data_IF_245792440379
#
_entry.id   IF_245792440379
#
_cell.length_a   1.000
_cell.length_b   1.000
_cell.length_c   1.000
_cell.angle_alpha   90.00
_cell.angle_beta   90.00
_cell.angle_gamma   90.00
#
_symmetry.space_group_name_H-M   'P 1'
#
loop_
_entity.id
_entity.type
_entity.pdbx_description
1 polymer ?
#
# COMPACT_ATOMS: atom_id res chain seq x y z
N UNK A 1 -2.21 0.11 60.02
CA UNK A 1 -3.01 -1.07 58.74
C UNK A 1 -2.18 -1.53 58.00
N UNK A 2 -2.32 -2.78 58.34
CA UNK A 2 -1.83 -4.15 57.78
C UNK A 2 -1.77 -3.98 56.36
N UNK A 3 -0.39 -4.54 55.83
CA UNK A 3 0.36 -4.38 54.73
C UNK A 3 -0.87 -5.13 54.01
N UNK A 4 -1.48 -6.37 54.17
CA UNK A 4 -2.66 -6.61 52.77
C UNK A 4 -3.51 -5.82 52.80
N UNK A 5 -4.37 -4.86 53.95
CA UNK A 5 -5.08 -3.77 53.82
C UNK A 5 -4.62 -2.96 52.68
N UNK A 6 -3.44 -2.24 52.51
CA UNK A 6 -2.74 -1.40 51.97
C UNK A 6 -2.88 -2.16 50.42
N UNK A 7 -2.54 -3.06 50.01
CA UNK A 7 -2.46 -3.44 49.05
C UNK A 7 -3.85 -4.26 48.46
N UNK A 8 -4.98 -4.09 49.18
CA UNK A 8 -6.56 -4.33 48.94
C UNK A 8 -6.97 -3.05 47.96
N UNK A 9 -6.39 -2.07 49.10
CA UNK A 9 -7.14 -0.60 48.80
C UNK A 9 -6.28 0.05 47.13
N UNK A 10 -4.96 -0.61 46.97
CA UNK A 10 -4.50 -0.20 45.87
C UNK A 10 -5.01 -0.77 44.67
N UNK A 11 -5.28 -1.75 44.97
CA UNK A 11 -5.83 -3.03 43.32
C UNK A 11 -7.63 -2.29 43.71
N UNK A 12 -7.93 -1.98 44.87
CA UNK A 12 -9.78 -1.02 44.24
C UNK A 12 -9.51 -0.10 43.77
N UNK A 13 -8.22 0.82 44.04
CA UNK A 13 -8.09 2.22 43.60
C UNK A 13 -8.02 1.75 42.14
N UNK A 14 -7.23 0.75 41.64
CA UNK A 14 -6.48 0.46 40.20
C UNK A 14 -7.56 -0.09 39.38
N UNK A 15 -8.81 0.04 39.92
CA UNK A 15 -9.71 -1.17 39.23
C UNK A 15 -10.85 0.32 38.77
N UNK A 16 -10.84 0.98 40.15
CA UNK A 16 -12.16 1.78 39.66
C UNK A 16 -11.54 2.70 38.44
N UNK A 17 -10.17 3.55 38.80
CA UNK A 17 -9.68 4.13 37.41
C UNK A 17 -9.56 3.52 36.47
N UNK A 18 -9.75 1.93 35.96
CA UNK A 18 -9.87 0.79 34.84
C UNK A 18 -10.83 1.80 34.32
N UNK A 19 -12.03 1.58 35.38
CA UNK A 19 -13.53 0.93 34.74
C UNK A 19 -13.79 2.75 34.98
N UNK A 20 -13.11 3.56 35.54
CA UNK A 20 -13.06 4.99 35.18
C UNK A 20 -12.95 5.72 33.51
N UNK A 21 -11.68 5.19 33.05
CA UNK A 21 -11.06 5.41 32.21
C UNK A 21 -11.84 4.88 30.53
N UNK A 22 -12.28 3.14 31.24
CA UNK A 22 -13.15 2.72 30.05
C UNK A 22 -14.47 3.25 29.85
N UNK A 23 -15.08 3.89 30.62
CA UNK A 23 -16.19 4.89 30.94
C UNK A 23 -16.05 6.14 29.75
N UNK A 24 -14.76 6.75 30.12
CA UNK A 24 -14.73 7.70 29.50
C UNK A 24 -14.45 7.93 28.05
N UNK A 25 -13.72 6.18 27.06
CA UNK A 25 -13.59 6.27 26.55
C UNK A 25 -14.81 5.84 25.05
N UNK A 26 -15.63 4.92 26.45
CA UNK A 26 -17.09 4.96 25.94
C UNK A 26 -17.99 6.23 25.69
N UNK A 27 -18.20 7.15 26.30
CA UNK A 27 -18.73 8.40 26.49
C UNK A 27 -17.79 8.82 25.55
N UNK A 28 -16.63 8.82 24.64
CA UNK A 28 -16.04 9.70 23.59
C UNK A 28 -16.32 8.83 22.26
N UNK A 29 -16.72 7.77 22.70
CA UNK A 29 -16.95 7.06 21.49
C UNK A 29 -18.64 7.18 20.99
N UNK A 30 -19.41 7.56 21.71
CA UNK A 30 -21.20 7.71 22.02
C UNK A 30 -20.82 8.86 21.57
N UNK A 31 -19.85 9.79 21.70
CA UNK A 31 -19.96 11.47 21.47
C UNK A 31 -19.54 11.62 19.69
N UNK A 32 -18.69 10.71 19.41
CA UNK A 32 -18.17 10.39 18.16
C UNK A 32 -19.46 10.06 17.32
N UNK A 33 -20.17 8.83 17.50
CA UNK A 33 -21.37 8.55 16.46
C UNK A 33 -22.32 9.25 16.84
N UNK A 34 -22.82 9.71 17.78
CA UNK A 34 -23.63 11.27 17.85
C UNK A 34 -23.26 12.26 16.84
N UNK A 35 -22.00 13.04 16.85
CA UNK A 35 -21.83 13.41 16.20
C UNK A 35 -21.62 13.35 14.89
N UNK A 36 -21.32 11.88 14.26
CA UNK A 36 -20.86 11.46 12.66
C UNK A 36 -22.79 11.37 12.42
N UNK A 37 -23.49 10.73 13.42
CA UNK A 37 -25.22 10.40 12.77
C UNK A 37 -25.50 12.40 12.70
N UNK A 38 -25.27 13.26 13.72
CA UNK A 38 -25.67 14.54 12.96
C UNK A 38 -25.11 15.38 12.00
N UNK A 39 -23.71 15.13 11.58
CA UNK A 39 -23.43 15.96 10.55
C UNK A 39 -22.75 14.77 9.48
N UNK A 40 -23.87 13.52 8.83
CA UNK A 40 -23.74 12.71 7.82
C UNK A 40 -24.83 11.85 7.67
N UNK A 41 -26.19 12.63 7.63
CA UNK A 41 -27.29 12.00 7.64
C UNK A 41 -27.03 10.53 6.27
N UNK A 42 -27.26 9.51 7.07
CA UNK A 42 -27.40 8.17 6.02
C UNK A 42 -27.97 8.18 4.72
N UNK A 43 -27.37 8.20 3.94
CA UNK A 43 -27.96 8.46 2.43
C UNK A 43 -28.35 6.70 2.05
N UNK A 44 -29.60 6.67 2.27
CA UNK A 44 -30.44 5.66 1.94
C UNK A 44 -30.22 5.53 0.34
N UNK A 45 -28.94 4.63 -0.31
CA UNK A 45 -28.47 4.07 -1.72
C UNK A 45 -27.82 2.86 -1.49
N UNK A 46 -28.68 2.03 -2.19
CA UNK A 46 -28.47 0.90 -2.15
C UNK A 46 -27.22 -0.07 -2.39
N UNK A 47 -26.63 -0.68 -1.54
CA UNK A 47 -25.86 -0.88 -0.40
C UNK A 47 -24.92 -2.23 -1.58
N UNK A 48 -25.09 -2.59 -2.32
CA UNK A 48 -24.74 -3.85 -3.06
C UNK A 48 -23.38 -3.06 -3.54
N UNK A 49 -23.29 -1.75 -4.23
CA UNK A 49 -21.92 -1.44 -4.99
C UNK A 49 -21.14 -0.86 -4.27
N UNK A 50 -21.37 0.00 -3.66
CA UNK A 50 -20.64 1.33 -2.57
C UNK A 50 -20.02 0.26 -1.53
N UNK A 51 -20.95 -0.77 -0.99
CA UNK A 51 -19.65 -1.43 0.04
C UNK A 51 -18.72 -2.35 -0.59
N UNK A 52 -19.02 -3.11 -1.66
CA UNK A 52 -17.80 -3.53 -2.12
C UNK A 52 -16.55 -2.91 -2.51
N UNK A 53 -16.71 -1.44 -2.97
CA UNK A 53 -15.38 -0.13 -3.30
C UNK A 53 -14.84 0.07 -1.83
N UNK A 54 -15.75 0.47 -0.80
CA UNK A 54 -15.56 0.36 0.44
C UNK A 54 -14.50 -0.28 0.90
N UNK A 55 -14.48 -1.57 0.91
CA UNK A 55 -13.82 -2.82 1.54
C UNK A 55 -12.79 -3.09 0.61
N UNK A 56 -12.75 -2.74 -0.83
CA UNK A 56 -11.80 -2.64 -1.60
C UNK A 56 -10.62 -1.15 -1.46
N UNK A 57 -11.24 -0.51 -1.11
CA UNK A 57 -10.51 0.96 -0.38
C UNK A 57 -9.69 0.64 0.60
N UNK A 58 -10.34 0.17 1.81
CA UNK A 58 -10.01 -0.31 3.20
C UNK A 58 -8.38 -1.20 2.77
N UNK A 59 -8.99 -2.20 2.56
CA UNK A 59 -8.17 -3.28 1.92
C UNK A 59 -6.54 -3.08 0.85
N UNK A 60 -6.62 -1.57 0.30
CA UNK A 60 -5.79 -1.39 -0.17
C UNK A 60 -5.38 -0.21 1.04
N UNK A 61 -5.69 0.65 2.03
CA UNK A 61 -5.42 0.90 2.78
C UNK A 61 -4.81 0.27 4.00
N UNK A 62 -5.09 -0.58 4.18
CA UNK A 62 -4.59 -1.70 5.60
C UNK A 62 -3.12 -2.26 4.22
N UNK A 63 -2.94 -2.95 3.25
CA UNK A 63 -2.19 -3.19 2.03
C UNK A 63 -0.92 -2.31 1.82
N UNK A 64 -1.32 -0.83 2.03
CA UNK A 64 -0.97 0.35 2.13
C UNK A 64 -0.19 0.70 3.47
N UNK A 65 -0.72 0.63 4.69
CA UNK A 65 0.09 0.98 6.12
C UNK A 65 0.72 -0.11 6.51
N UNK A 66 0.88 -1.61 5.75
CA UNK A 66 1.99 -2.60 5.76
C UNK A 66 3.13 -2.35 5.01
N UNK A 67 3.11 -2.24 4.35
CA UNK A 67 4.64 -1.66 3.52
C UNK A 67 5.21 -0.48 3.89
N UNK A 68 4.42 0.94 5.10
CA UNK A 68 5.22 1.63 5.32
C UNK A 68 5.59 1.47 7.07
N UNK A 69 6.05 0.72 7.36
CA UNK A 69 6.97 0.66 8.46
C UNK A 69 8.37 1.37 7.97
N UNK A 70 8.23 2.12 8.62
CA UNK A 70 9.79 3.57 8.73
C UNK A 70 10.69 2.67 8.88
N UNK A 71 11.96 2.24 8.62
CA UNK A 71 12.76 2.07 9.12
C UNK A 71 13.58 2.90 10.25
N UNK A 72 13.58 2.09 11.54
CA UNK A 72 14.52 2.71 12.71
C UNK A 72 15.50 2.74 12.28
N UNK A 73 16.60 3.76 12.24
CA UNK A 73 17.40 3.86 12.00
C UNK A 73 18.65 3.99 13.04
N UNK A 74 18.84 2.62 13.58
CA UNK A 74 19.67 2.62 14.46
C UNK A 74 20.73 3.31 14.12
N UNK A 75 21.00 4.15 14.97
CA UNK A 75 22.50 5.09 14.74
C UNK A 75 23.60 4.25 15.33
N UNK A 76 24.07 3.26 14.26
CA UNK A 76 25.63 2.60 14.59
C UNK A 76 26.18 3.80 14.33
N UNK A 77 26.85 4.66 15.42
CA UNK A 77 27.76 5.25 15.52
C UNK A 77 28.96 4.33 16.02
N UNK A 78 29.54 4.27 14.88
CA UNK A 78 30.77 3.44 15.19
C UNK A 78 31.64 4.97 15.17
N UNK A 79 32.06 5.36 16.67
CA UNK A 79 32.12 7.02 16.89
C UNK A 79 33.17 7.06 15.95
N UNK A 80 33.00 8.29 15.40
CA UNK A 80 34.18 8.74 14.44
C UNK A 80 35.47 8.85 15.91
N UNK A 81 35.51 9.02 16.57
CA UNK A 81 36.38 8.39 17.85
C UNK A 81 37.20 7.44 18.30
N UNK A 82 36.32 6.25 17.85
CA UNK A 82 36.88 4.77 17.82
C UNK A 82 38.13 4.71 16.11
N UNK A 83 37.88 5.43 15.72
CA UNK A 83 38.68 5.59 14.27
C UNK A 83 39.62 6.37 14.45
N UNK A 84 39.29 7.65 15.13
CA UNK A 84 40.37 8.18 15.45
C UNK A 84 41.81 7.80 16.04
N UNK A 85 40.51 6.60 17.40
CA UNK A 85 41.67 6.79 17.96
C UNK A 85 42.74 5.40 18.07
N UNK A 86 42.25 4.82 17.01
CA UNK A 86 43.24 3.62 16.30
C UNK A 86 44.21 4.27 15.58
N UNK A 87 44.34 5.31 14.53
CA UNK A 87 44.56 5.97 13.60
C UNK A 87 46.16 6.88 14.20
N UNK A 88 45.26 7.51 15.12
CA UNK A 88 46.41 8.83 15.75
C UNK A 88 47.06 8.48 16.74
N UNK A 89 46.96 7.45 18.07
CA UNK A 89 46.99 7.35 18.96
C UNK A 89 47.07 8.34 19.88
N UNK A 90 47.41 8.35 21.12
CA UNK A 90 47.40 9.13 22.42
C UNK A 90 47.68 10.57 22.50
N UNK A 91 48.01 10.90 21.25
CA UNK A 91 49.27 12.33 21.07
C UNK A 91 48.53 13.31 19.99
N UNK A 92 47.30 13.46 20.38
CA UNK A 92 46.87 15.03 19.90
C UNK A 92 45.61 15.56 20.61
N UNK A 93 46.32 16.82 21.84
CA UNK A 93 44.48 17.38 22.36
C UNK A 93 44.87 18.87 21.93
N UNK A 94 45.27 18.69 20.37
CA UNK A 94 45.32 20.62 20.16
C UNK A 94 44.67 20.36 18.81
N UNK A 95 43.15 20.33 18.86
CA UNK A 95 42.68 20.48 17.46
C UNK A 95 40.94 20.72 17.92
N UNK A 96 40.51 20.87 18.97
CA UNK A 96 39.50 20.72 19.70
C UNK A 96 37.91 22.07 19.35
N UNK A 97 38.90 23.37 18.99
CA UNK A 97 37.98 24.42 18.78
C UNK A 97 37.48 24.36 17.08
N UNK A 98 38.24 23.94 15.85
CA UNK A 98 37.84 24.34 14.53
C UNK A 98 36.58 23.66 14.12
N UNK A 99 36.38 22.12 15.29
CA UNK A 99 35.03 21.33 14.90
C UNK A 99 34.04 21.99 15.63
N UNK A 100 34.22 22.78 16.90
CA UNK A 100 33.24 23.20 17.62
C UNK A 100 32.83 24.20 17.07
N UNK A 101 33.60 25.29 16.69
CA UNK A 101 32.99 26.62 15.93
C UNK A 101 32.36 26.47 14.68
N UNK A 102 32.96 25.09 13.98
CA UNK A 102 32.01 24.90 12.52
C UNK A 102 30.71 23.86 12.75
N UNK A 103 30.90 23.58 14.11
CA UNK A 103 29.75 22.89 14.72
C UNK A 103 28.43 24.14 15.23
N UNK A 104 29.28 25.19 15.72
CA UNK A 104 28.08 26.44 16.08
C UNK A 104 27.81 27.09 15.39
N UNK A 105 28.40 27.24 13.89
CA UNK A 105 28.66 28.30 12.81
C UNK A 105 27.75 27.10 11.93
N UNK A 106 27.72 26.12 11.67
CA UNK A 106 26.54 25.44 10.98
C UNK A 106 25.19 24.70 11.86
N UNK A 107 25.16 25.24 13.51
CA UNK A 107 23.95 25.16 14.32
C UNK A 107 23.40 26.48 14.19
N UNK A 108 23.86 27.59 14.26
CA UNK A 108 22.88 28.63 14.31
C UNK A 108 22.44 29.03 12.38
N UNK A 109 23.41 28.88 11.99
CA UNK A 109 22.62 28.83 10.39
C UNK A 109 21.28 27.86 10.59
N UNK A 110 21.82 27.10 10.71
CA UNK A 110 20.69 25.70 10.87
C UNK A 110 19.15 26.27 11.78
N UNK A 111 19.53 27.09 13.12
CA UNK A 111 18.80 27.70 13.74
C UNK A 111 17.85 28.88 13.35
N UNK A 112 17.69 29.17 11.79
CA UNK A 112 16.96 30.06 11.18
C UNK A 112 15.34 29.35 10.90
N UNK A 113 14.83 29.47 11.85
CA UNK A 113 13.43 29.62 11.95
C UNK A 113 12.70 28.64 10.72
N UNK A 114 12.71 27.35 10.84
CA UNK A 114 12.09 26.35 10.29
C UNK A 114 11.12 26.25 11.46
N UNK A 115 9.07 26.82 11.19
CA UNK A 115 8.33 26.29 11.95
C UNK A 115 8.35 24.96 12.44
N UNK A 116 7.83 24.59 13.67
CA UNK A 116 7.65 23.72 14.27
C UNK A 116 6.56 22.60 13.35
N UNK A 117 7.03 21.10 13.52
CA UNK A 117 6.20 19.94 12.98
C UNK A 117 4.67 20.11 13.27
N UNK A 118 5.11 20.08 14.60
CA UNK A 118 3.45 20.23 15.70
C UNK A 118 2.86 21.39 14.52
N UNK A 119 3.51 23.11 14.77
CA UNK A 119 2.16 24.20 13.90
C UNK A 119 2.39 24.14 12.63
N UNK A 120 3.32 23.18 11.77
CA UNK A 120 3.12 22.67 10.48
C UNK A 120 1.38 21.96 10.25
N UNK A 121 1.53 20.63 11.19
CA UNK A 121 0.21 19.82 11.06
C UNK A 121 -0.89 20.73 11.69
N UNK A 122 -1.05 21.72 12.39
CA UNK A 122 -1.88 22.48 13.20
C UNK A 122 -2.41 23.41 12.11
N UNK A 123 -1.63 23.76 11.08
CA UNK A 123 -1.75 24.43 9.83
C UNK A 123 -2.80 23.93 9.09
N UNK A 124 -2.49 22.57 8.81
CA UNK A 124 -2.91 21.33 7.67
C UNK A 124 -4.33 21.18 7.83
N UNK A 125 -4.41 20.87 9.19
CA UNK A 125 -5.43 20.47 9.64
C UNK A 125 -6.50 21.78 9.94
N UNK A 126 -6.38 22.83 9.89
CA UNK A 126 -7.28 24.02 9.50
C UNK A 126 -7.76 24.42 8.33
N UNK A 127 -6.39 24.10 7.84
CA UNK A 127 -6.67 24.73 5.93
C UNK A 127 -7.64 23.26 5.74
N UNK A 128 -7.76 22.13 5.51
CA UNK A 128 -8.49 20.73 5.62
C UNK A 128 -9.65 21.25 5.87
N UNK A 129 -9.91 21.49 7.47
CA UNK A 129 -11.41 22.15 8.02
C UNK A 129 -12.18 23.20 7.00
N UNK A 130 -11.63 24.20 6.83
CA UNK A 130 -11.56 25.36 5.89
C UNK A 130 -11.81 24.73 4.57
N UNK A 131 -11.20 24.14 3.93
CA UNK A 131 -11.62 23.69 2.46
C UNK A 131 -13.23 22.54 2.84
N UNK A 132 -13.30 22.01 4.13
CA UNK A 132 -14.42 21.11 3.96
C UNK A 132 -15.75 21.96 3.83
N UNK A 133 -15.43 23.11 5.18
CA UNK A 133 -16.76 24.00 5.05
C UNK A 133 -17.05 25.23 4.02
N UNK A 134 -15.74 25.09 2.90
CA UNK A 134 -16.05 25.84 1.98
C UNK A 134 -16.54 24.72 0.46
N UNK A 135 -16.26 23.42 0.55
CA UNK A 135 -17.03 22.62 -0.41
C UNK A 135 -18.23 22.61 0.17
N UNK A 136 -18.73 22.60 1.68
CA UNK A 136 -19.94 21.94 2.11
C UNK A 136 -21.25 23.29 1.01
N UNK A 137 -20.36 24.66 1.60
CA UNK A 137 -20.70 26.14 1.12
C UNK A 137 -21.30 26.13 -0.61
N UNK A 138 -20.16 25.62 -1.34
CA UNK A 138 -20.68 25.73 -2.54
C UNK A 138 -21.20 24.80 -2.72
N UNK A 139 -21.98 23.94 -2.67
CA UNK A 139 -22.69 22.58 -2.72
C UNK A 139 -24.25 22.98 -2.15
N UNK A 140 -24.32 24.08 -1.59
CA UNK A 140 -25.77 24.17 -1.28
C UNK A 140 -26.02 25.71 -2.08
N UNK A 141 -24.90 26.07 -2.31
CA UNK A 141 -25.10 27.12 -3.42
C UNK A 141 -25.64 26.59 -4.61
N UNK A 142 -24.55 25.89 -5.25
CA UNK A 142 -25.39 24.78 -6.09
C UNK A 142 -26.43 24.51 -6.33
N UNK A 143 -26.69 23.27 -5.73
CA UNK A 143 -28.14 23.12 -5.14
C UNK A 143 -29.01 23.92 -5.78
N UNK A 144 -28.48 25.10 -5.10
CA UNK A 144 -29.85 26.76 -4.56
C UNK A 144 -29.82 27.07 -5.90
N UNK A 145 -29.01 27.41 -6.51
CA UNK A 145 -29.03 27.84 -8.37
C UNK A 145 -29.45 26.79 -9.21
N UNK A 146 -29.26 25.64 -8.91
CA UNK A 146 -29.98 24.47 -9.40
C UNK A 146 -31.55 24.84 -9.47
N UNK A 147 -31.94 25.40 -8.57
CA UNK A 147 -33.45 25.07 -7.63
C UNK A 147 -33.94 26.03 -8.69
N UNK A 148 -33.51 27.52 -8.38
CA UNK A 148 -33.50 28.78 -8.84
C UNK A 148 -33.33 28.82 -10.65
N UNK A 149 -32.37 27.88 -11.08
CA UNK A 149 -32.68 27.62 -12.68
C UNK A 149 -33.99 26.86 -13.38
N UNK A 150 -33.92 25.65 -12.63
CA UNK A 150 -35.46 24.93 -12.81
C UNK A 150 -36.77 25.47 -12.94
N UNK A 151 -37.00 26.30 -11.64
CA UNK A 151 -37.69 27.21 -11.42
C UNK A 151 -38.18 28.37 -12.23
N UNK A 152 -36.83 29.19 -13.32
CA UNK A 152 -36.99 29.93 -14.22
C UNK A 152 -37.25 28.86 -15.67
N UNK A 153 -36.86 28.28 -15.92
CA UNK A 153 -36.94 27.52 -17.18
C UNK A 153 -38.28 26.45 -17.06
N UNK A 154 -38.59 25.78 -16.03
CA UNK A 154 -39.48 25.17 -15.53
C UNK A 154 -40.31 25.45 -14.40
N UNK A 155 -41.52 26.73 -14.56
CA UNK A 155 -42.16 27.07 -13.26
C UNK A 155 -43.22 26.10 -13.07
N UNK A 156 -43.91 26.13 -12.06
CA UNK A 156 -44.45 25.61 -11.27
C UNK A 156 -46.16 25.08 -12.75
N UNK A 157 -46.18 24.03 -13.11
CA UNK A 157 -47.64 23.88 -14.41
C UNK A 157 -49.18 24.78 -13.72
N UNK A 158 -49.33 25.66 -14.33
CA UNK A 158 -50.38 26.33 -14.34
C UNK A 158 -51.19 26.01 -15.08
N UNK A 159 -52.41 24.84 -14.97
CA UNK A 159 -53.34 24.26 -15.42
C UNK A 159 -54.48 25.75 -16.19
N UNK A 160 -54.79 25.87 -17.37
CA UNK A 160 -55.48 26.64 -17.85
C UNK A 160 -57.17 25.77 -17.49
N UNK A 161 -58.15 27.02 -17.35
CA UNK A 161 -59.32 26.59 -16.90
C UNK A 161 -60.25 25.70 -18.13
N UNK A 162 -59.56 26.25 -19.54
CA UNK A 162 -60.40 25.73 -20.58
C UNK A 162 -59.97 24.29 -21.41
N UNK A 163 -60.77 23.52 -22.28
CA UNK A 163 -60.63 22.36 -22.81
C UNK A 163 -59.29 22.78 -24.21
N UNK A 164 -59.39 24.12 -24.78
CA UNK A 164 -58.95 24.37 -25.28
C UNK A 164 -57.30 24.63 -25.53
N UNK A 165 -56.92 25.95 -24.20
CA UNK A 165 -55.31 25.74 -23.69
C UNK A 165 -55.37 25.24 -23.12
N UNK A 166 -55.96 23.62 -22.58
CA UNK A 166 -55.04 22.51 -22.38
C UNK A 166 -54.85 21.99 -23.17
N UNK A 167 -55.44 21.48 -24.27
CA UNK A 167 -54.73 20.83 -25.78
C UNK A 167 -53.72 22.11 -26.25
N UNK A 168 -53.54 22.76 -26.60
CA UNK A 168 -52.69 24.03 -27.41
C UNK A 168 -51.07 23.81 -25.99
N UNK A 169 -51.35 23.92 -24.10
CA UNK A 169 -50.19 23.58 -23.57
C UNK A 169 -49.76 22.53 -24.05
N UNK A 170 -50.87 21.08 -24.21
CA UNK A 170 -50.13 19.84 -24.18
C UNK A 170 -49.58 19.80 -25.37
N UNK A 171 -50.02 20.20 -26.60
CA UNK A 171 -48.82 20.44 -28.17
C UNK A 171 -47.54 21.06 -27.92
N UNK A 172 -47.47 22.25 -26.68
CA UNK A 172 -46.47 23.17 -26.78
C UNK A 172 -45.53 22.32 -25.71
N UNK A 173 -45.91 21.55 -24.97
CA UNK A 173 -44.98 20.86 -23.95
C UNK A 173 -44.31 19.76 -24.17
N UNK A 174 -45.12 19.20 -25.49
CA UNK A 174 -44.29 17.95 -26.30
C UNK A 174 -43.58 18.44 -27.27
N UNK A 175 -43.49 19.44 -27.95
CA UNK A 175 -42.58 20.08 -28.64
C UNK A 175 -41.36 20.24 -27.74
N UNK A 176 -41.34 21.19 -27.05
CA UNK A 176 -40.36 21.19 -25.64
C UNK A 176 -39.62 20.34 -25.22
N UNK A 177 -40.35 19.04 -24.64
CA UNK A 177 -39.60 17.95 -25.00
C UNK A 177 -38.46 17.25 -25.85
N UNK A 178 -38.83 17.24 -26.57
CA UNK A 178 -38.14 16.91 -28.13
C UNK A 178 -37.17 17.95 -27.99
N UNK A 179 -36.91 18.97 -28.19
CA UNK A 179 -35.83 20.25 -28.23
C UNK A 179 -34.93 19.98 -27.07
N UNK A 180 -35.86 19.96 -25.79
CA UNK A 180 -34.82 19.84 -24.23
C UNK A 180 -34.16 18.35 -24.40
N UNK A 181 -35.11 17.28 -25.17
CA UNK A 181 -34.10 15.99 -24.90
C UNK A 181 -32.80 16.12 -26.08
N UNK A 182 -32.74 16.67 -27.10
CA UNK A 182 -31.93 17.01 -27.62
C UNK A 182 -30.56 17.79 -27.41
N UNK A 183 -30.99 18.97 -27.09
CA UNK A 183 -29.56 19.21 -25.96
C UNK A 183 -29.48 18.62 -24.87
N UNK A 184 -30.57 18.16 -24.79
CA UNK A 184 -29.43 16.87 -23.12
C UNK A 184 -28.80 15.83 -23.60
N UNK A 185 -28.92 15.44 -24.93
CA UNK A 185 -28.04 13.80 -25.87
C UNK A 185 -26.31 15.21 -26.29
N UNK A 186 -27.35 16.35 -26.57
CA UNK A 186 -25.28 17.03 -26.75
C UNK A 186 -24.70 17.26 -25.85
N UNK A 187 -25.49 17.71 -24.69
CA UNK A 187 -24.62 17.94 -23.48
C UNK A 187 -24.10 16.40 -23.08
N UNK A 188 -24.45 15.73 -22.80
CA UNK A 188 -24.21 14.12 -22.32
C UNK A 188 -22.95 13.60 -23.62
N UNK A 189 -23.22 13.80 -24.53
CA UNK A 189 -22.00 13.45 -25.82
C UNK A 189 -20.96 14.40 -25.38
N UNK A 190 -21.05 15.45 -24.81
CA UNK A 190 -19.91 16.58 -24.50
C UNK A 190 -19.15 16.29 -23.61
N UNK A 191 -19.99 15.69 -22.19
CA UNK A 191 -19.45 15.53 -20.93
C UNK A 191 -18.73 13.67 -21.31
N UNK A 192 -19.02 13.04 -21.91
CA UNK A 192 -18.65 11.95 -22.00
C UNK A 192 -17.15 12.08 -22.78
N UNK A 193 -17.07 13.21 -23.89
CA UNK A 193 -15.55 13.42 -24.65
C UNK A 193 -14.43 13.71 -23.53
N UNK A 194 -15.19 14.59 -22.51
CA UNK A 194 -14.73 15.44 -21.65
C UNK A 194 -13.94 14.21 -20.71
N UNK A 195 -15.04 13.19 -19.92
CA UNK A 195 -14.53 12.26 -19.07
C UNK A 195 -13.70 11.56 -19.95
N UNK A 196 -13.67 10.98 -21.22
CA UNK A 196 -12.59 10.04 -21.94
C UNK A 196 -11.54 10.79 -22.27
N UNK A 197 -11.33 12.32 -22.11
CA UNK A 197 -10.00 12.75 -22.31
C UNK A 197 -9.13 12.89 -20.91
N UNK A 198 -10.35 12.73 -19.59
CA UNK A 198 -9.56 12.88 -18.38
C UNK A 198 -8.77 11.61 -18.00
N UNK A 199 -9.69 10.64 -18.43
CA UNK A 199 -9.04 9.22 -18.63
C UNK A 199 -7.88 8.98 -19.23
N UNK A 200 -7.84 9.31 -20.26
CA UNK A 200 -6.67 8.86 -21.32
C UNK A 200 -5.70 9.81 -20.81
N UNK A 201 -5.84 11.27 -20.01
CA UNK A 201 -4.79 11.98 -18.97
C UNK A 201 -4.19 11.56 -17.89
N UNK A 202 -5.52 10.89 -17.21
CA UNK A 202 -5.18 10.22 -15.99
C UNK A 202 -4.21 8.77 -16.45
N UNK A 203 -4.02 8.16 -17.05
CA UNK A 203 -3.62 6.92 -18.00
C UNK A 203 -2.15 7.72 -17.91
N UNK A 204 -2.06 8.56 -18.98
CA UNK A 204 -0.90 9.00 -19.22
C UNK A 204 0.55 9.95 -18.06
N UNK A 205 -0.33 10.36 -17.12
CA UNK A 205 -0.11 10.67 -15.50
C UNK A 205 0.26 9.39 -15.23
N UNK A 206 -0.19 8.56 -14.97
CA UNK A 206 0.11 7.23 -14.40
C UNK A 206 1.33 6.45 -15.06
N UNK A 207 1.46 6.30 -16.18
CA UNK A 207 2.83 5.96 -16.73
C UNK A 207 3.91 6.82 -16.80
N UNK A 208 3.95 8.14 -17.19
CA UNK A 208 4.75 9.07 -16.47
C UNK A 208 5.33 9.05 -15.25
N UNK A 209 4.46 8.21 -13.81
CA UNK A 209 4.76 8.21 -13.11
C UNK A 209 5.26 6.79 -12.17
N UNK A 210 5.53 6.28 -13.13
CA UNK A 210 4.88 4.49 -12.83
C UNK A 210 5.80 3.57 -13.83
N UNK A 211 6.49 4.01 -15.13
CA UNK A 211 6.95 2.69 -15.86
C UNK A 211 9.16 3.31 -15.48
N UNK A 212 9.17 4.62 -14.82
CA UNK A 212 10.42 4.74 -14.28
C UNK A 212 10.40 5.64 -12.85
N UNK A 213 9.64 4.90 -11.90
CA UNK A 213 10.11 5.06 -10.44
C UNK A 213 11.49 4.75 -10.43
N UNK A 214 12.38 5.99 -10.24
CA UNK A 214 14.31 5.95 -9.94
C UNK A 214 14.17 5.47 -8.53
N UNK A 215 14.89 4.32 -9.04
CA UNK A 215 15.17 3.17 -8.20
C UNK A 215 15.60 3.75 -6.49
N UNK A 216 15.17 3.88 -5.51
CA UNK A 216 15.43 4.64 -4.59
C UNK A 216 17.08 4.19 -4.29
N UNK A 217 17.89 4.76 -4.30
CA UNK A 217 19.28 4.54 -3.89
C UNK A 217 19.79 4.59 -2.76
N UNK A 218 19.22 2.87 -2.72
CA UNK A 218 19.45 1.86 -1.40
C UNK A 218 21.12 2.24 -1.13
N UNK A 219 21.35 2.58 -0.07
CA UNK A 219 23.00 2.95 1.02
C UNK A 219 23.27 1.83 0.80
N UNK A 220 23.60 1.25 0.06
CA UNK A 220 24.60 -0.53 0.38
C UNK A 220 25.76 0.01 0.71
N UNK A 221 26.17 -0.70 2.22
CA UNK A 221 27.32 -0.90 3.03
C UNK A 221 27.52 -1.91 2.14
N UNK A 222 29.20 -2.01 2.23
CA UNK A 222 29.70 -2.97 1.94
C UNK A 222 29.43 -4.29 3.01
N UNK A 223 28.99 -5.48 2.36
CA UNK A 223 28.40 -6.83 3.26
C UNK A 223 29.34 -7.21 3.78
N UNK A 224 29.06 -7.84 5.38
CA UNK A 224 29.85 -8.26 5.68
C UNK A 224 31.15 -9.43 5.05
N UNK A 225 30.80 -9.84 4.07
CA UNK A 225 31.08 -11.05 3.19
C UNK A 225 32.79 -10.45 2.39
N UNK A 226 32.04 -8.65 1.83
CA UNK A 226 33.10 -8.36 1.36
C UNK A 226 33.81 -7.50 2.39
N UNK A 227 33.24 -7.18 3.59
CA UNK A 227 34.33 -6.24 4.38
C UNK A 227 34.83 -8.00 5.24
N UNK A 228 35.13 -8.70 5.42
CA UNK A 228 35.76 -10.05 5.46
C UNK A 228 36.33 -10.45 4.75
N UNK A 229 36.46 -10.45 3.49
CA UNK A 229 37.25 -10.92 2.44
C UNK A 229 38.41 -9.64 2.21
N UNK A 230 37.78 -8.40 2.06
CA UNK A 230 39.18 -7.41 2.38
C UNK A 230 39.93 -7.23 3.39
N UNK A 231 39.23 -7.93 5.04
CA UNK A 231 40.64 -8.02 6.10
C UNK A 231 40.76 -9.05 6.28
N UNK A 232 40.67 -10.63 5.82
CA UNK A 232 40.98 -11.64 6.42
C UNK A 232 42.05 -12.36 5.14
N UNK A 233 41.42 -11.70 3.70
CA UNK A 233 42.34 -12.08 1.92
C UNK A 233 41.78 -13.48 1.91
N UNK A 234 42.41 -14.32 1.35
CA UNK A 234 42.07 -15.89 1.03
C UNK A 234 41.52 -16.52 1.95
N UNK A 235 42.14 -16.07 3.24
CA UNK A 235 41.62 -17.03 4.50
C UNK A 235 40.41 -17.29 4.81
N UNK A 236 39.18 -16.81 4.49
CA UNK A 236 37.97 -16.47 4.62
C UNK A 236 37.32 -17.14 3.94
N UNK A 237 37.36 -18.41 3.46
CA UNK A 237 36.71 -19.24 2.42
C UNK A 237 35.06 -18.90 2.56
N UNK A 238 34.51 -18.84 3.71
CA UNK A 238 33.00 -19.21 4.07
C UNK A 238 32.26 -18.47 3.49
N UNK A 239 31.22 -19.06 2.18
CA UNK A 239 30.65 -18.89 1.82
C UNK A 239 29.30 -18.62 2.80
N UNK A 240 28.75 -17.70 3.15
CA UNK A 240 27.12 -17.68 4.25
C UNK A 240 26.21 -18.10 3.17
N UNK A 241 26.61 -18.65 1.86
CA UNK A 241 25.33 -19.21 1.17
C UNK A 241 24.65 -20.06 1.63
N UNK A 242 22.93 -20.72 1.93
CA UNK A 242 22.13 -21.31 3.10
C UNK A 242 22.63 -22.63 1.53
N UNK A 243 22.78 -22.16 0.77
CA UNK A 243 22.61 -23.38 -0.44
C UNK A 243 23.94 -24.33 -0.12
N UNK A 244 25.16 -23.59 0.23
CA UNK A 244 26.52 -24.66 0.31
C UNK A 244 26.35 -25.65 1.21
N UNK A 245 25.70 -25.14 2.88
CA UNK A 245 25.34 -25.75 3.90
C UNK A 245 24.61 -26.67 3.86
N UNK A 246 23.69 -27.17 3.11
CA UNK A 246 22.63 -28.36 2.25
C UNK A 246 23.82 -29.20 1.77
N UNK A 247 23.78 -30.90 2.29
CA UNK A 247 24.18 -31.70 1.95
C UNK A 247 23.89 -31.79 0.59
N UNK A 248 25.59 -31.50 0.01
CA UNK A 248 25.23 -32.07 -1.12
C UNK A 248 25.44 -33.15 -0.82
N UNK A 249 24.33 -34.32 -1.66
CA UNK A 249 24.36 -35.77 -1.81
C UNK A 249 25.69 -36.10 -2.43
N UNK A 250 26.72 -36.62 -1.84
CA UNK A 250 27.95 -37.19 -2.45
C UNK A 250 27.75 -38.22 -3.30
N UNK A 251 27.63 -38.21 -5.04
CA UNK A 251 27.28 -38.98 -5.67
C UNK A 251 28.91 -39.51 -6.01
N UNK A 252 29.83 -39.77 -4.81
CA UNK A 252 31.53 -40.50 -5.07
C UNK A 252 30.94 -42.11 -4.56
N UNK A 253 31.43 -42.66 -5.21
CA UNK A 253 32.20 -44.23 -5.35
C UNK A 253 30.81 -45.03 -4.16
N UNK A 254 29.59 -45.47 -5.30
CA UNK A 254 29.10 -46.57 -5.25
C UNK A 254 30.05 -47.55 -6.89
N UNK A 255 31.25 -47.37 -6.35
CA UNK A 255 31.73 -48.26 -7.83
C UNK A 255 31.84 -49.67 -7.42
N UNK A 256 31.44 -50.45 -6.36
CA UNK A 256 30.93 -52.08 -6.15
C UNK A 256 29.61 -51.94 -6.10
N UNK A 257 28.40 -51.41 -5.97
CA UNK A 257 26.80 -51.72 -6.61
C UNK A 257 26.53 -51.66 -8.38
N UNK A 258 27.23 -50.97 -8.68
CA UNK A 258 27.50 -50.84 -10.64
C UNK A 258 26.98 -52.75 -10.51
N UNK A 259 27.74 -53.59 -10.27
CA UNK A 259 28.25 -54.56 -10.75
C UNK A 259 26.54 -55.70 -10.72
N UNK A 260 25.44 -55.06 -9.78
CA UNK A 260 24.25 -55.94 -9.42
C UNK A 260 23.02 -55.16 -10.07
N UNK A 261 23.46 -54.19 -11.06
CA UNK A 261 22.28 -53.57 -12.46
C UNK A 261 22.69 -53.85 -14.12
N UNK A 262 23.41 -54.84 -13.62
CA UNK A 262 24.17 -55.42 -15.35
C UNK A 262 22.34 -55.90 -16.23
N UNK A 263 22.70 -54.94 -17.19
CA UNK A 263 22.44 -54.56 -18.73
C UNK A 263 21.02 -55.94 -18.95
N UNK A 264 19.82 -55.44 -18.63
CA UNK A 264 18.86 -56.10 -19.58
C UNK A 264 18.55 -56.11 -21.01
N UNK A 265 20.17 -56.06 -21.72
CA UNK A 265 19.80 -56.46 -22.82
C UNK A 265 20.95 -57.66 -23.13
N UNK A 266 20.20 -58.84 -23.17
CA UNK A 266 21.19 -59.65 -23.44
C UNK A 266 20.07 -61.36 -23.05
N UNK A 267 19.25 -61.21 -24.07
CA UNK A 267 18.93 -62.33 -25.02
C UNK A 267 17.91 -62.38 -25.38
N UNK A 268 17.82 -62.15 -26.29
CA UNK A 268 16.85 -61.97 -27.79
C UNK A 268 17.53 -61.93 -29.11
N UNK A 269 17.36 -63.09 -29.99
CA UNK A 269 18.00 -63.11 -31.36
C UNK A 269 19.45 -63.65 -30.44
N UNK A 270 19.49 -65.10 -31.26
CA UNK A 270 19.20 -66.09 -32.16
C UNK A 270 18.48 -67.43 -32.42
N UNK A 271 17.19 -66.49 -33.45
CA UNK A 271 16.45 -67.95 -33.80
C UNK A 271 16.73 -67.43 -35.42
N UNK A 272 17.80 -67.08 -35.98
CA UNK A 272 18.83 -67.12 -37.00
C UNK A 272 19.15 -68.47 -37.11
N UNK A 273 19.21 -69.28 -37.73
CA UNK A 273 20.12 -70.44 -38.22
C UNK A 273 19.37 -71.83 -38.14
N UNK A 274 18.24 -72.39 -37.70
CA UNK A 274 17.66 -73.25 -38.19
C UNK A 274 17.00 -73.55 -39.83
N UNK A 275 18.08 -73.21 -40.50
CA UNK A 275 17.99 -74.11 -41.71
C UNK A 275 19.63 -74.91 -41.92
N UNK A 276 18.70 -76.28 -41.56
CA UNK A 276 19.19 -77.42 -41.75
C UNK A 276 17.84 -78.88 -41.63
N UNK A 277 17.64 -79.31 -42.60
CA UNK A 277 16.56 -80.18 -43.17
C UNK A 277 16.80 -81.44 -41.88
N UNK A 278 15.97 -81.24 -40.50
CA UNK A 278 16.28 -82.92 -39.53
C UNK A 278 15.23 -83.88 -41.29
N UNK A 279 16.18 -84.71 -41.30
CA UNK A 279 15.54 -86.13 -41.77
C UNK A 279 14.74 -86.84 -41.15
N UNK A 280 13.60 -86.71 -41.38
CA UNK A 280 12.62 -87.84 -41.68
C UNK A 280 12.85 -89.05 -41.96
N UNK A 281 12.86 -90.25 -41.79
CA UNK A 281 12.76 -91.45 -42.53
C UNK A 281 11.85 -92.82 -41.49
N UNK A 282 11.03 -93.29 -42.06
CA UNK A 282 10.39 -94.02 -40.67
C UNK A 282 11.09 -95.27 -41.67
N UNK A 283 11.36 -96.53 -40.71
CA UNK A 283 11.45 -97.96 -41.11
C UNK A 283 10.95 -98.67 -40.03
N UNK A 284 9.42 -99.00 -40.24
CA UNK A 284 9.64 -100.28 -39.91
C UNK A 284 10.07 -101.47 -40.14
N UNK A 285 10.21 -102.33 -38.86
CA UNK A 285 10.57 -103.94 -38.49
C UNK A 285 10.90 -104.15 -37.30
#
# INVERSE_FOLDING_TARGET
MSSSRKQNLKSLMLQIAKQELQKEEEERVAEKEIYMAEHCPELSLSSSIQELQIEDLKQKVFDLKGKFKKPVLRKVRMSADAMLQALLGSKHKVSMDLRANLKQVKKEEKEKKKMSSSRKQHLKSLMLQIAKSEIEKEESERAAEKVSYLNEKCPPLSLGSGLKELQDLCKELHGKIDVVDEERYDLESKAKKSTKEIEDLKQKVFDLKGKFKKPVLRKVRMSADAMLQALLGSKHKVSMDLRANLKQVKKEEKEKDICEVGDWRKNIEDKAGMEGRKKMFESEA
#
